data_IF_812864250733
#
_entry.id   IF_812864250733
#
_cell.length_a   1.000
_cell.length_b   1.000
_cell.length_c   1.000
_cell.angle_alpha   90.00
_cell.angle_beta   90.00
_cell.angle_gamma   90.00
#
_symmetry.space_group_name_H-M   'P 1'
#
loop_
_entity.id
_entity.type
_entity.pdbx_description
1 polymer ?
#
# COMPACT_ATOMS: atom_id res chain seq x y z
N UNK A 1 82.90 5.52 48.24
CA UNK A 1 81.65 6.31 47.74
C UNK A 1 81.49 5.92 45.84
N UNK A 2 80.00 5.10 46.21
CA UNK A 2 79.46 4.90 45.53
C UNK A 2 78.36 6.05 44.52
N UNK A 3 78.88 6.43 43.28
CA UNK A 3 77.84 7.12 42.63
C UNK A 3 76.78 6.58 41.78
N UNK A 4 75.38 6.36 41.94
CA UNK A 4 74.12 5.44 41.32
C UNK A 4 74.16 6.49 40.38
N UNK A 5 74.63 6.10 38.81
CA UNK A 5 73.66 7.11 37.88
C UNK A 5 72.23 6.00 37.44
N UNK A 6 71.93 6.70 37.58
CA UNK A 6 70.07 6.83 37.35
C UNK A 6 69.83 7.57 36.16
N UNK A 7 69.54 6.81 34.55
CA UNK A 7 69.32 7.23 33.47
C UNK A 7 67.89 7.50 33.28
N UNK A 8 67.32 8.77 33.23
CA UNK A 8 65.78 8.45 32.41
C UNK A 8 65.32 8.15 31.66
N UNK A 9 64.84 6.64 31.45
CA UNK A 9 63.64 6.32 30.19
C UNK A 9 62.65 7.05 30.35
N UNK A 10 62.40 7.93 29.42
CA UNK A 10 61.23 8.39 29.00
C UNK A 10 60.87 7.85 28.24
N UNK A 11 59.51 6.96 28.58
CA UNK A 11 58.50 6.53 27.72
C UNK A 11 57.88 7.51 26.69
N UNK A 12 58.66 7.51 25.72
CA UNK A 12 57.41 8.18 24.64
C UNK A 12 56.36 7.24 24.04
N UNK A 13 54.91 7.80 25.33
CA UNK A 13 53.99 7.39 24.09
C UNK A 13 53.44 8.06 23.20
N UNK A 14 53.74 6.93 22.24
CA UNK A 14 53.50 7.36 20.95
C UNK A 14 51.74 6.78 20.79
N UNK A 15 51.35 7.91 20.84
CA UNK A 15 49.73 8.15 20.17
C UNK A 15 49.52 7.82 18.95
N UNK A 16 49.65 6.13 18.49
CA UNK A 16 49.28 5.91 17.23
C UNK A 16 47.75 6.29 17.50
N UNK A 17 47.56 7.19 16.15
CA UNK A 17 46.06 7.13 16.13
C UNK A 17 45.29 5.95 15.36
N UNK A 18 44.83 5.44 15.96
CA UNK A 18 43.83 4.33 15.29
C UNK A 18 43.78 4.64 13.56
N UNK A 19 44.55 3.34 12.63
CA UNK A 19 43.85 3.18 11.25
C UNK A 19 42.50 3.28 11.34
N UNK A 20 41.73 4.52 10.12
CA UNK A 20 41.06 4.65 9.68
C UNK A 20 40.38 2.98 9.17
N UNK A 21 39.00 2.46 10.15
CA UNK A 21 38.46 1.31 9.84
C UNK A 21 37.52 1.92 8.58
N UNK A 22 38.26 1.07 7.19
CA UNK A 22 37.88 1.13 6.02
C UNK A 22 36.82 -0.12 5.94
N UNK A 23 35.40 0.75 6.36
CA UNK A 23 34.34 -0.24 6.01
C UNK A 23 34.03 -0.78 4.43
N UNK A 24 33.83 -1.81 4.24
CA UNK A 24 33.58 -2.41 3.08
C UNK A 24 31.94 -2.62 2.99
N UNK A 25 30.99 -1.59 2.36
CA UNK A 25 29.47 -2.25 2.34
C UNK A 25 29.68 -2.91 1.01
N UNK A 26 29.66 -4.69 1.41
CA UNK A 26 29.45 -5.31 0.07
C UNK A 26 27.96 -5.54 -0.26
N UNK A 27 27.58 -5.27 -1.20
CA UNK A 27 26.10 -5.32 -1.68
C UNK A 27 26.25 -7.01 -2.74
N UNK A 28 25.33 -7.25 -1.94
CA UNK A 28 25.07 -8.92 -2.93
C UNK A 28 23.71 -8.78 -3.60
N UNK A 29 23.66 -8.34 -4.74
CA UNK A 29 22.66 -7.66 -5.47
C UNK A 29 22.30 -9.40 -5.57
N UNK A 30 21.09 -9.89 -4.92
CA UNK A 30 20.82 -11.33 -4.95
C UNK A 30 19.56 -10.89 -6.23
N UNK A 31 19.84 -11.32 -7.64
CA UNK A 31 18.88 -11.17 -8.73
C UNK A 31 18.03 -12.76 -8.79
N UNK A 32 16.81 -12.59 -8.71
CA UNK A 32 15.77 -13.89 -8.36
C UNK A 32 15.51 -13.91 -9.85
N UNK A 33 15.52 -14.93 -10.18
CA UNK A 33 15.51 -15.49 -11.87
C UNK A 33 13.86 -15.50 -11.87
N UNK A 34 13.73 -14.34 -12.56
CA UNK A 34 11.61 -14.63 -12.98
C UNK A 34 11.07 -15.73 -13.80
N UNK A 35 10.51 -16.16 -13.03
CA UNK A 35 9.38 -17.71 -12.70
C UNK A 35 8.33 -17.42 -14.32
N UNK A 36 8.38 -16.05 -14.12
CA UNK A 36 7.05 -15.96 -15.12
C UNK A 36 5.28 -16.41 -14.77
N UNK A 37 5.60 -17.18 -13.79
CA UNK A 37 4.08 -17.60 -13.26
C UNK A 37 3.25 -16.31 -13.35
N UNK A 38 1.64 -16.37 -13.65
CA UNK A 38 0.80 -15.29 -13.52
C UNK A 38 -0.39 -16.35 -13.13
N UNK A 39 -1.01 -15.56 -12.56
CA UNK A 39 -2.49 -16.14 -12.25
C UNK A 39 -3.87 -15.13 -12.65
N UNK A 40 -4.85 -15.48 -12.93
CA UNK A 40 -6.17 -14.59 -13.16
C UNK A 40 -7.53 -15.47 -12.78
N UNK A 41 -8.07 -14.56 -12.31
CA UNK A 41 -9.70 -14.91 -11.90
C UNK A 41 -10.32 -13.34 -11.48
N UNK A 42 -11.68 -14.18 -11.73
CA UNK A 42 -12.70 -13.43 -12.13
C UNK A 42 -13.76 -12.90 -10.54
N UNK A 43 -13.92 -11.89 -9.93
CA UNK A 43 -14.60 -11.87 -8.99
C UNK A 43 -15.93 -11.89 -9.16
N UNK A 44 -16.74 -12.11 -8.10
CA UNK A 44 -18.45 -12.01 -7.97
C UNK A 44 -19.01 -10.96 -8.75
N UNK A 45 -20.15 -10.89 -9.04
CA UNK A 45 -20.46 -10.14 -9.61
C UNK A 45 -20.82 -8.27 -8.57
N UNK A 46 -20.64 -7.89 -8.95
CA UNK A 46 -20.71 -6.00 -8.14
C UNK A 46 -21.91 -6.21 -7.58
N UNK A 47 -22.38 -5.55 -6.59
CA UNK A 47 -23.99 -5.14 -6.31
C UNK A 47 -24.69 -4.05 -7.13
N UNK A 48 -24.03 -3.73 -7.53
CA UNK A 48 -24.54 -2.12 -8.61
C UNK A 48 -23.14 -2.59 -10.05
N UNK A 49 -24.20 -2.05 -11.18
CA UNK A 49 -23.95 -2.31 -12.68
C UNK A 49 -22.97 -0.48 -12.23
N UNK A 50 -21.74 -0.69 -12.99
CA UNK A 50 -21.10 1.07 -12.95
C UNK A 50 -21.79 1.64 -14.21
N UNK A 51 -21.74 2.65 -14.11
CA UNK A 51 -22.28 3.93 -15.16
C UNK A 51 -21.32 3.54 -16.64
N UNK A 52 -20.48 2.58 -17.05
CA UNK A 52 -19.64 1.76 -18.13
C UNK A 52 -20.05 0.85 -18.14
N UNK A 53 -21.40 0.40 -17.52
CA UNK A 53 -22.25 -0.96 -17.67
C UNK A 53 -20.73 -1.89 -17.48
N UNK A 54 -20.05 -1.87 -16.60
CA UNK A 54 -19.35 -3.13 -15.46
C UNK A 54 -20.23 -3.75 -14.53
N UNK A 55 -19.90 -4.91 -13.93
CA UNK A 55 -20.48 -5.78 -13.19
C UNK A 55 -19.42 -6.84 -12.93
N UNK A 56 -18.50 -6.78 -13.01
CA UNK A 56 -17.54 -7.71 -12.61
C UNK A 56 -16.19 -6.87 -12.66
N UNK A 57 -15.02 -7.35 -11.77
CA UNK A 57 -13.42 -7.44 -12.01
C UNK A 57 -12.68 -8.23 -12.29
N UNK A 58 -12.19 -8.40 -13.39
CA UNK A 58 -11.23 -9.35 -13.77
C UNK A 58 -9.91 -9.15 -12.92
N UNK A 59 -9.25 -9.96 -12.48
CA UNK A 59 -8.16 -9.78 -11.28
C UNK A 59 -7.07 -10.43 -12.35
N UNK A 60 -6.08 -9.96 -12.65
CA UNK A 60 -4.57 -10.45 -12.90
C UNK A 60 -3.82 -10.17 -12.35
N UNK A 61 -2.92 -11.36 -11.90
CA UNK A 61 -1.35 -11.58 -10.55
C UNK A 61 -0.10 -12.08 -11.17
N UNK A 62 0.65 -10.81 -11.17
CA UNK A 62 1.83 -11.40 -11.21
C UNK A 62 2.69 -12.20 -10.31
N UNK A 63 3.10 -13.03 -10.18
CA UNK A 63 3.86 -13.49 -9.05
C UNK A 63 5.31 -13.40 -8.77
N UNK A 64 6.00 -12.78 -9.61
CA UNK A 64 7.25 -12.19 -10.13
C UNK A 64 7.44 -10.62 -9.06
N UNK A 65 6.93 -9.86 -9.74
CA UNK A 65 6.63 -8.45 -9.45
C UNK A 65 5.75 -8.52 -8.08
N UNK A 66 4.70 -9.54 -8.15
CA UNK A 66 3.90 -9.22 -6.86
C UNK A 66 2.65 -8.48 -6.79
N UNK A 67 2.21 -8.08 -8.50
CA UNK A 67 1.45 -6.94 -9.17
C UNK A 67 0.29 -7.73 -9.24
N UNK A 68 -0.42 -6.72 -8.78
CA UNK A 68 -2.26 -7.06 -8.72
C UNK A 68 -2.97 -6.15 -9.34
N UNK A 69 -3.23 -6.57 -10.93
CA UNK A 69 -4.40 -5.76 -11.93
C UNK A 69 -5.49 -6.17 -11.74
N UNK A 70 -6.68 -5.59 -11.13
CA UNK A 70 -7.88 -5.08 -11.03
C UNK A 70 -8.40 -4.18 -12.71
N UNK A 71 -9.01 -5.27 -13.39
CA UNK A 71 -10.04 -4.83 -14.44
C UNK A 71 -11.00 -4.92 -14.81
N UNK A 72 -12.17 -3.90 -14.77
CA UNK A 72 -14.07 -3.61 -14.50
C UNK A 72 -14.22 -4.39 -15.90
N UNK A 73 -14.64 -5.04 -16.10
CA UNK A 73 -15.57 -6.06 -17.25
C UNK A 73 -16.79 -5.36 -17.25
N UNK A 74 -17.28 -5.65 -18.39
CA UNK A 74 -19.08 -6.20 -18.32
C UNK A 74 -19.39 -7.22 -17.80
N UNK A 75 -19.13 -7.93 -18.85
CA UNK A 75 -19.73 -9.75 -18.53
C UNK A 75 -18.37 -10.24 -18.52
N UNK A 76 -18.59 -11.96 -18.53
CA UNK A 76 -17.96 -13.11 -18.31
C UNK A 76 -17.20 -13.68 -19.53
N UNK A 77 -18.01 -13.03 -20.94
CA UNK A 77 -17.42 -13.67 -22.14
C UNK A 77 -16.24 -13.87 -22.50
N UNK A 78 -16.08 -14.90 -23.30
CA UNK A 78 -14.77 -14.85 -24.16
C UNK A 78 -13.85 -14.06 -24.25
N UNK A 79 -14.97 -13.11 -25.36
CA UNK A 79 -13.88 -11.86 -25.69
C UNK A 79 -13.59 -10.57 -25.00
N UNK A 80 -14.52 -10.41 -23.79
CA UNK A 80 -14.55 -9.82 -22.58
C UNK A 80 -13.13 -10.29 -22.04
N UNK A 81 -13.42 -11.23 -21.77
CA UNK A 81 -12.07 -12.06 -20.47
C UNK A 81 -10.60 -11.57 -21.86
N UNK A 82 -10.46 -12.10 -22.67
CA UNK A 82 -9.43 -12.07 -23.72
C UNK A 82 -8.74 -10.88 -23.60
N UNK A 83 -9.51 -9.90 -24.03
CA UNK A 83 -9.58 -7.89 -23.93
C UNK A 83 -8.81 -7.80 -22.73
N UNK A 84 -9.22 -8.07 -21.29
CA UNK A 84 -8.91 -8.14 -20.03
C UNK A 84 -7.74 -8.36 -19.74
N UNK A 85 -7.70 -9.97 -20.36
CA UNK A 85 -6.08 -10.50 -20.11
C UNK A 85 -5.10 -10.10 -21.26
N UNK A 86 -5.21 -9.96 -22.25
CA UNK A 86 -4.65 -8.79 -23.45
C UNK A 86 -3.50 -7.53 -22.87
N UNK A 87 -4.76 -6.88 -22.23
CA UNK A 87 -4.64 -5.67 -21.45
C UNK A 87 -3.43 -5.86 -20.39
N UNK A 88 -3.71 -7.15 -19.42
CA UNK A 88 -2.89 -7.02 -18.23
C UNK A 88 -1.29 -7.39 -18.76
N UNK A 89 -1.84 -8.71 -19.54
CA UNK A 89 0.06 -9.54 -20.52
C UNK A 89 0.73 -8.13 -21.18
N UNK A 90 -0.20 -7.53 -21.63
CA UNK A 90 0.68 -5.90 -22.48
C UNK A 90 1.45 -5.38 -21.73
N UNK A 91 1.26 -5.32 -20.33
CA UNK A 91 1.26 -4.36 -19.36
C UNK A 91 2.70 -4.69 -18.75
N UNK A 92 3.07 -6.30 -18.11
CA UNK A 92 4.20 -6.32 -18.01
C UNK A 92 5.13 -6.89 -18.70
N UNK A 93 4.51 -7.09 -20.50
CA UNK A 93 5.61 -7.37 -21.52
C UNK A 93 6.36 -5.94 -21.80
N UNK A 94 5.37 -4.58 -21.34
CA UNK A 94 6.14 -3.39 -21.70
C UNK A 94 7.02 -3.27 -20.81
N UNK A 95 7.09 -3.41 -18.93
CA UNK A 95 7.60 -3.60 -18.18
C UNK A 95 9.19 -4.44 -18.31
N UNK A 96 8.57 -5.48 -19.33
CA UNK A 96 10.07 -6.23 -19.96
C UNK A 96 9.88 -7.64 -18.68
N UNK A 97 8.63 -8.24 -18.12
CA UNK A 97 8.44 -9.54 -17.72
C UNK A 97 7.57 -10.06 -18.84
N UNK A 98 8.57 -11.56 -18.75
CA UNK A 98 7.56 -12.03 -19.85
C UNK A 98 7.07 -13.58 -19.34
N UNK A 99 5.68 -13.43 -18.93
CA UNK A 99 4.94 -14.29 -18.47
C UNK A 99 5.40 -15.80 -19.28
N UNK A 100 5.24 -16.90 -18.53
CA UNK A 100 5.60 -18.16 -19.18
C UNK A 100 4.72 -19.15 -18.81
N UNK A 101 3.65 -19.43 -17.73
CA UNK A 101 3.26 -19.68 -17.21
C UNK A 101 1.91 -19.38 -16.38
N UNK A 102 0.69 -19.61 -17.42
CA UNK A 102 0.08 -18.84 -16.75
C UNK A 102 -1.62 -19.99 -16.16
N UNK A 103 -1.98 -19.84 -15.00
CA UNK A 103 -2.60 -20.66 -14.09
C UNK A 103 -4.26 -19.76 -13.74
N UNK A 104 -4.80 -20.54 -14.71
CA UNK A 104 -6.56 -20.07 -14.65
C UNK A 104 -7.28 -20.98 -14.20
N UNK A 105 -8.97 -20.76 -13.72
CA UNK A 105 -9.85 -21.57 -13.11
C UNK A 105 -10.24 -22.25 -14.82
N UNK A 106 -11.36 -23.49 -14.53
CA UNK A 106 -11.32 -24.25 -15.58
C UNK A 106 -12.10 -23.63 -16.48
N UNK A 107 -12.48 -21.97 -16.72
CA UNK A 107 -12.53 -22.22 -17.74
C UNK A 107 -11.66 -21.05 -18.50
N UNK A 108 -10.89 -21.89 -19.70
CA UNK A 108 -10.43 -21.19 -20.61
C UNK A 108 -11.26 -21.74 -22.30
N UNK A 109 -11.30 -19.89 -22.28
CA UNK A 109 -12.07 -20.11 -24.23
C UNK A 109 -10.63 -20.59 -25.07
N UNK A 110 -11.36 -21.15 -26.26
CA UNK A 110 -10.32 -21.34 -27.43
C UNK A 110 -9.67 -20.46 -27.51
N UNK A 111 -10.23 -18.84 -27.69
CA UNK A 111 -9.63 -17.74 -27.92
C UNK A 111 -8.60 -17.44 -27.23
N UNK A 112 -8.34 -18.00 -26.04
CA UNK A 112 -7.59 -17.47 -24.90
C UNK A 112 -6.55 -18.63 -24.69
N UNK A 113 -7.03 -19.73 -25.27
CA UNK A 113 -5.38 -20.58 -25.70
C UNK A 113 -4.89 -20.07 -26.90
N UNK A 114 -5.51 -19.32 -27.89
CA UNK A 114 -5.07 -19.73 -28.89
C UNK A 114 -4.03 -17.97 -28.69
N UNK A 115 -4.31 -17.34 -28.12
CA UNK A 115 -4.31 -16.24 -27.64
C UNK A 115 -2.23 -16.57 -26.98
N UNK A 116 -2.60 -17.44 -25.47
CA UNK A 116 -1.63 -18.14 -25.23
C UNK A 116 -0.78 -18.38 -26.01
N UNK A 117 -0.80 -19.54 -26.44
CA UNK A 117 -0.08 -20.78 -27.63
C UNK A 117 0.96 -19.55 -28.52
N UNK A 118 0.01 -18.56 -28.96
CA UNK A 118 0.98 -17.29 -29.73
C UNK A 118 1.58 -16.77 -29.21
N UNK A 119 1.67 -16.24 -28.22
CA UNK A 119 2.57 -15.79 -26.94
C UNK A 119 3.46 -16.88 -26.25
N UNK A 120 3.52 -17.78 -26.47
CA UNK A 120 4.14 -18.55 -26.01
C UNK A 120 4.36 -18.99 -24.62
N UNK A 121 3.13 -18.71 -24.35
CA UNK A 121 2.63 -19.07 -22.29
C UNK A 121 1.66 -20.27 -22.42
N UNK A 122 2.34 -21.13 -21.81
CA UNK A 122 1.68 -22.34 -21.33
C UNK A 122 0.62 -21.95 -20.11
N UNK A 123 -0.02 -22.96 -20.13
CA UNK A 123 -1.06 -22.97 -19.52
C UNK A 123 -2.11 -23.93 -18.39
N UNK A 124 -1.94 -23.63 -17.24
CA UNK A 124 -2.56 -24.93 -16.27
C UNK A 124 -4.01 -24.49 -15.83
N UNK A 125 -4.89 -25.34 -15.77
CA UNK A 125 -6.36 -25.07 -15.24
C UNK A 125 -6.38 -25.74 -13.55
N UNK A 126 -7.01 -25.07 -13.01
CA UNK A 126 -7.28 -25.34 -11.98
C UNK A 126 -7.85 -26.59 -11.35
N UNK A 127 -7.51 -27.40 -10.79
CA UNK A 127 -8.43 -28.79 -10.62
C UNK A 127 -10.07 -28.69 -9.80
N UNK A 128 -11.57 -28.95 -10.10
CA UNK A 128 -12.15 -28.73 -9.41
C UNK A 128 -12.28 -29.02 -7.75
N UNK A 129 -12.30 -27.67 -7.00
CA UNK A 129 -12.60 -28.38 -5.73
C UNK A 129 -11.10 -27.97 -5.08
N UNK A 130 -9.82 -27.94 -5.52
CA UNK A 130 -8.63 -27.48 -4.93
C UNK A 130 -8.54 -25.45 -4.75
N UNK A 131 -9.40 -25.04 -4.97
CA UNK A 131 -9.09 -23.46 -4.99
C UNK A 131 -8.31 -22.99 -4.29
N UNK A 132 -8.21 -23.80 -2.87
CA UNK A 132 -7.82 -22.73 -1.68
C UNK A 132 -6.12 -22.73 -1.81
N UNK A 133 -5.72 -23.14 -3.24
CA UNK A 133 -4.12 -23.46 -3.11
C UNK A 133 -3.89 -22.42 -4.34
N UNK A 134 -4.93 -21.63 -4.97
CA UNK A 134 -4.50 -20.60 -6.13
C UNK A 134 -4.38 -19.49 -5.66
N UNK A 135 -2.66 -19.07 -5.99
CA UNK A 135 -2.30 -17.43 -5.63
C UNK A 135 -3.32 -16.79 -5.82
N UNK A 136 -3.66 -16.81 -6.84
CA UNK A 136 -5.42 -15.85 -7.61
C UNK A 136 -5.82 -15.35 -6.32
N UNK A 137 -6.61 -16.73 -5.70
CA UNK A 137 -7.96 -16.21 -4.84
C UNK A 137 -7.45 -15.75 -3.92
N UNK A 138 -5.78 -15.80 -3.63
CA UNK A 138 -5.38 -14.92 -2.06
C UNK A 138 -5.34 -13.48 -2.54
N UNK A 139 -4.87 -13.14 -4.21
CA UNK A 139 -4.83 -12.03 -4.44
C UNK A 139 -6.25 -11.55 -5.13
N UNK A 140 -7.23 -12.19 -5.28
CA UNK A 140 -8.63 -11.76 -4.92
C UNK A 140 -9.24 -11.37 -3.81
N UNK A 141 -8.73 -11.84 -2.66
CA UNK A 141 -8.98 -11.52 -1.45
C UNK A 141 -8.63 -9.88 -1.02
N UNK A 142 -7.15 -10.31 -1.45
CA UNK A 142 -6.23 -8.91 -1.10
C UNK A 142 -7.22 -7.54 -1.88
N UNK A 143 -6.96 -7.58 -3.08
CA UNK A 143 -7.59 -6.57 -3.69
C UNK A 143 -9.04 -6.40 -3.26
N UNK A 144 -9.69 -7.06 -3.46
CA UNK A 144 -11.59 -7.06 -2.24
C UNK A 144 -11.01 -5.73 -1.51
N UNK A 145 -10.31 -6.68 -0.62
CA UNK A 145 -9.88 -6.02 1.01
C UNK A 145 -9.86 -4.79 1.04
N UNK A 146 -8.60 -4.42 -0.09
CA UNK A 146 -8.52 -3.23 -0.39
C UNK A 146 -9.63 -2.06 -1.21
N UNK A 147 -10.15 -2.72 -2.09
CA UNK A 147 -10.92 -1.70 -2.72
C UNK A 147 -12.67 -1.61 -1.70
N UNK A 148 -12.91 -2.46 -0.85
CA UNK A 148 -13.72 -2.20 0.17
C UNK A 148 -13.46 -1.07 1.12
N UNK A 149 -11.84 -1.61 1.61
CA UNK A 149 -11.36 -0.43 2.52
C UNK A 149 -11.80 1.06 1.96
N UNK A 150 -11.09 1.06 0.82
CA UNK A 150 -11.04 2.70 -0.33
C UNK A 150 -12.67 2.79 -0.67
N UNK A 151 -13.60 1.74 -1.15
CA UNK A 151 -14.62 2.75 -0.43
C UNK A 151 -15.80 2.89 0.32
N UNK A 152 -15.32 2.69 1.51
CA UNK A 152 -15.31 2.94 2.82
C UNK A 152 -15.09 4.40 3.41
N UNK A 153 -13.58 4.78 2.75
CA UNK A 153 -12.97 6.14 2.93
C UNK A 153 -14.17 6.83 1.51
N UNK A 154 -15.04 6.53 0.64
CA UNK A 154 -15.73 7.51 -0.01
C UNK A 154 -16.83 8.27 0.91
N UNK A 155 -17.62 9.72 0.13
CA UNK A 155 -18.20 10.70 0.61
C UNK A 155 -19.58 9.81 0.94
N UNK A 156 -20.34 10.13 2.20
CA UNK A 156 -21.98 8.41 2.01
C UNK A 156 -22.75 8.92 1.02
N UNK A 157 -22.24 10.07 0.22
CA UNK A 157 -23.34 10.67 -1.00
C UNK A 157 -22.52 10.16 -2.84
N UNK A 158 -21.39 9.50 -2.46
CA UNK A 158 -20.86 8.88 -3.62
C UNK A 158 -21.65 8.35 -4.25
N UNK A 159 -21.63 8.46 -5.49
CA UNK A 159 -22.86 7.46 -6.13
C UNK A 159 -21.74 6.24 -6.53
N UNK A 160 -22.13 5.05 -5.93
CA UNK A 160 -21.95 3.99 -5.94
C UNK A 160 -21.60 3.70 -7.60
N UNK A 161 -22.51 3.54 -8.29
CA UNK A 161 -22.26 3.15 -9.53
C UNK A 161 -20.84 3.72 -10.84
N UNK A 162 -20.22 4.65 -9.92
CA UNK A 162 -19.02 5.03 -10.42
C UNK A 162 -17.81 4.49 -10.07
N UNK A 163 -17.93 3.16 -9.03
CA UNK A 163 -16.91 2.42 -8.57
C UNK A 163 -16.11 2.09 -9.28
N UNK A 164 -15.97 1.56 -10.40
CA UNK A 164 -15.04 1.48 -11.56
C UNK A 164 -14.33 2.00 -11.87
N UNK A 165 -14.52 3.69 -11.78
CA UNK A 165 -13.71 4.43 -12.20
C UNK A 165 -12.43 4.72 -10.61
N UNK A 166 -13.23 4.01 -9.64
CA UNK A 166 -12.49 4.39 -8.58
C UNK A 166 -10.78 3.18 -8.76
N UNK A 167 -11.13 2.01 -9.51
CA UNK A 167 -9.78 0.78 -10.04
C UNK A 167 -8.78 1.13 -10.06
N UNK A 168 -8.63 2.39 -11.06
CA UNK A 168 -7.19 2.57 -11.64
C UNK A 168 -6.52 3.13 -10.06
N UNK A 169 -6.79 4.00 -9.47
CA UNK A 169 -6.37 4.44 -8.23
C UNK A 169 -6.36 3.15 -7.24
N UNK A 170 -7.27 2.36 -6.76
CA UNK A 170 -6.68 1.05 -6.23
C UNK A 170 -6.19 0.06 -6.58
N UNK A 171 -5.50 0.00 -7.85
CA UNK A 171 -4.57 -0.45 -8.56
C UNK A 171 -3.00 -0.02 -8.14
N UNK A 172 -3.32 1.29 -8.29
CA UNK A 172 -1.89 2.22 -7.98
C UNK A 172 -1.77 1.98 -6.21
N UNK A 173 -2.44 1.87 -5.38
CA UNK A 173 -2.37 2.57 -3.55
C UNK A 173 -1.90 0.71 -2.94
N UNK A 174 -2.61 -0.15 -4.00
CA UNK A 174 -1.93 -1.53 -3.81
C UNK A 174 -1.10 -2.31 -3.95
N UNK A 175 -0.68 -1.32 -4.77
CA UNK A 175 0.58 -2.27 -5.29
C UNK A 175 1.81 -1.47 -4.80
N UNK A 176 1.91 0.29 -4.58
CA UNK A 176 2.35 0.93 -3.86
C UNK A 176 2.96 0.20 -2.29
N UNK A 177 2.15 -0.84 -1.95
CA UNK A 177 1.92 -1.00 -0.39
C UNK A 177 2.79 -2.65 -0.76
N UNK A 178 2.98 -3.23 -1.60
CA UNK A 178 3.18 -4.53 -2.05
C UNK A 178 4.63 -4.67 -2.16
N UNK A 179 5.54 -5.41 -2.13
CA UNK A 179 6.93 -5.64 -2.42
C UNK A 179 6.81 -6.63 -3.56
N UNK A 180 7.94 -6.37 -3.94
CA UNK A 180 8.38 -7.37 -6.13
C UNK A 180 9.00 -8.18 -4.93
N UNK A 181 9.08 -9.72 -5.72
CA UNK A 181 9.78 -10.48 -5.20
C UNK A 181 11.00 -10.92 -5.77
N UNK A 182 10.88 -9.98 -7.42
CA UNK A 182 12.38 -9.67 -7.78
C UNK A 182 12.94 -9.05 -7.19
N UNK A 183 12.90 -7.69 -6.82
CA UNK A 183 13.56 -6.79 -6.41
C UNK A 183 12.78 -6.51 -5.09
N UNK A 184 13.10 -6.95 -3.53
CA UNK A 184 13.00 -6.56 -2.18
C UNK A 184 12.74 -5.40 -2.12
N UNK A 185 13.64 -4.31 -2.48
CA UNK A 185 13.58 -2.74 -2.83
C UNK A 185 12.71 -1.91 -3.41
N UNK A 186 12.26 -2.54 -4.27
CA UNK A 186 11.26 -2.05 -4.57
C UNK A 186 9.29 -2.48 -4.59
N UNK A 187 8.45 -1.76 -4.51
CA UNK A 187 6.92 -2.44 -4.42
C UNK A 187 6.84 -2.51 -6.34
N UNK A 188 5.84 -3.68 -5.82
CA UNK A 188 4.94 -4.17 -6.98
C UNK A 188 4.82 -3.24 -8.10
N UNK A 189 4.21 -2.05 -7.79
CA UNK A 189 4.06 -1.03 -8.90
C UNK A 189 5.70 -0.28 -9.16
N UNK A 190 7.01 0.06 -8.60
CA UNK A 190 7.57 0.55 -8.94
C UNK A 190 8.21 -1.09 -9.47
N UNK A 191 8.32 -1.83 -9.70
CA UNK A 191 8.85 -2.71 -10.68
C UNK A 191 8.27 -3.06 -12.20
N UNK A 192 6.56 -2.81 -12.16
CA UNK A 192 5.83 -2.30 -13.40
C UNK A 192 6.20 -1.34 -13.93
N UNK A 193 5.82 -0.17 -13.41
CA UNK A 193 5.46 1.35 -13.44
C UNK A 193 7.14 2.16 -13.29
N UNK A 194 8.47 1.39 -12.43
CA UNK A 194 9.33 2.64 -11.95
C UNK A 194 8.39 3.27 -10.94
N UNK A 195 9.64 3.79 -10.31
CA UNK A 195 9.32 4.91 -9.00
C UNK A 195 7.82 5.56 -9.11
N UNK A 196 6.84 5.19 -8.39
CA UNK A 196 5.85 6.53 -8.31
C UNK A 196 6.68 8.01 -7.86
N UNK A 197 6.32 8.68 -8.30
CA UNK A 197 6.39 10.21 -7.72
C UNK A 197 5.26 10.95 -7.23
N UNK A 198 5.60 10.87 -5.73
CA UNK A 198 3.94 11.74 -5.34
C UNK A 198 3.94 13.23 -5.48
N UNK A 199 4.95 13.95 -5.94
CA UNK A 199 4.70 14.64 -5.93
C UNK A 199 4.43 15.69 -7.14
N UNK A 200 4.77 14.80 -8.46
CA UNK A 200 3.99 14.92 -9.71
C UNK A 200 2.84 14.53 -9.76
N UNK A 201 2.35 13.34 -8.78
CA UNK A 201 0.97 12.92 -9.02
C UNK A 201 0.86 12.86 -7.48
N UNK A 202 0.05 13.60 -7.12
CA UNK A 202 -0.47 14.02 -5.55
C UNK A 202 -1.88 12.68 -5.84
N UNK A 203 -2.10 12.00 -4.40
CA UNK A 203 -2.94 11.03 -4.57
C UNK A 203 -4.20 11.78 -3.43
N UNK A 204 -5.67 11.72 -3.76
CA UNK A 204 -6.75 11.94 -2.82
C UNK A 204 -7.17 10.73 -2.67
N UNK A 205 -7.94 10.92 -1.06
CA UNK A 205 -9.18 9.81 -0.89
C UNK A 205 -10.08 9.29 -1.84
N UNK A 206 -10.10 8.45 -2.62
CA UNK A 206 -10.94 7.78 -3.65
C UNK A 206 -12.20 8.54 -3.26
N UNK A 207 -13.18 9.03 -4.25
CA UNK A 207 -14.75 9.34 -4.14
C UNK A 207 -14.81 10.72 -3.54
N UNK A 208 -13.85 11.27 -3.04
CA UNK A 208 -13.96 12.80 -1.78
C UNK A 208 -14.57 13.54 -3.00
N UNK A 209 -15.79 14.41 -2.11
CA UNK A 209 -16.60 15.41 -2.78
C UNK A 209 -15.40 16.54 -3.44
N UNK A 210 -15.84 17.15 -4.30
CA UNK A 210 -15.14 18.37 -4.93
C UNK A 210 -15.74 18.92 -5.58
N UNK A 211 -14.77 20.22 -5.74
CA UNK A 211 -15.34 21.33 -6.89
C UNK A 211 -14.00 21.30 -7.94
N UNK A 212 -14.41 21.39 -8.84
CA UNK A 212 -13.07 21.38 -10.24
C UNK A 212 -13.25 22.81 -10.44
N UNK A 213 -12.52 22.91 -10.91
CA UNK A 213 -12.55 24.41 -11.17
C UNK A 213 -12.14 24.40 -13.12
N UNK A 214 -12.74 24.49 -13.98
CA UNK A 214 -12.52 24.94 -15.40
C UNK A 214 -12.03 26.45 -15.94
N UNK A 215 -10.77 26.06 -16.66
CA UNK A 215 -10.36 27.64 -16.94
C UNK A 215 -10.55 28.20 -17.92
N UNK A 216 -11.31 27.27 -18.96
CA UNK A 216 -12.01 27.52 -20.25
C UNK A 216 -13.16 28.69 -20.34
N UNK A 217 -13.77 29.04 -18.88
CA UNK A 217 -15.22 29.52 -19.38
C UNK A 217 -14.50 31.25 -19.01
N UNK A 218 -16.01 31.64 -19.89
CA UNK A 218 -15.85 33.16 -19.56
C UNK A 218 -15.97 34.09 -18.40
N UNK A 219 -14.95 34.78 -18.55
CA UNK A 219 -14.48 35.87 -17.11
C UNK A 219 -15.52 36.48 -15.74
N UNK A 220 -17.04 36.22 -15.95
CA UNK A 220 -18.41 35.98 -14.90
C UNK A 220 -18.76 34.84 -14.97
N UNK A 221 -18.54 33.70 -15.62
CA UNK A 221 -19.13 32.68 -15.27
C UNK A 221 -18.83 31.96 -13.84
N UNK A 222 -19.54 31.18 -13.68
CA UNK A 222 -19.10 30.32 -12.20
C UNK A 222 -18.20 29.46 -12.67
N UNK A 223 -16.90 29.27 -12.23
CA UNK A 223 -15.87 28.22 -13.06
C UNK A 223 -15.86 27.02 -12.50
N UNK A 224 -16.23 26.84 -10.83
CA UNK A 224 -16.08 25.56 -10.11
C UNK A 224 -17.64 24.72 -10.36
N UNK A 225 -17.28 23.63 -10.48
CA UNK A 225 -18.15 22.53 -11.00
C UNK A 225 -18.31 21.46 -9.70
N UNK A 226 -19.46 21.05 -8.93
CA UNK A 226 -19.72 19.92 -8.31
C UNK A 226 -19.32 18.57 -8.71
N UNK A 227 -18.23 18.19 -7.86
CA UNK A 227 -18.06 16.34 -8.78
C UNK A 227 -17.52 15.53 -7.28
N UNK A 228 -16.56 14.35 -8.06
CA UNK A 228 -16.27 13.50 -7.63
C UNK A 228 -14.69 13.41 -7.93
N UNK A 229 -13.74 13.19 -6.71
CA UNK A 229 -12.67 12.50 -7.12
C UNK A 229 -12.75 11.26 -7.80
N UNK A 230 -12.15 11.02 -8.52
CA UNK A 230 -12.08 9.43 -9.53
C UNK A 230 -10.54 9.05 -9.25
N UNK A 231 -9.67 10.01 -9.35
CA UNK A 231 -8.27 9.27 -9.39
C UNK A 231 -7.41 10.61 -10.01
N UNK A 232 -5.59 10.43 -9.89
CA UNK A 232 -5.16 11.04 -10.29
C UNK A 232 -4.80 11.02 -11.81
N UNK A 233 -4.41 11.54 -12.53
CA UNK A 233 -4.02 11.87 -13.60
C UNK A 233 -2.42 11.67 -13.92
N UNK A 234 -2.23 10.68 -14.46
CA UNK A 234 -0.82 9.97 -14.56
C UNK A 234 -0.19 10.37 -15.21
N UNK A 235 -0.76 11.31 -16.89
CA UNK A 235 0.33 11.96 -17.79
C UNK A 235 0.04 13.35 -17.68
N UNK A 236 0.25 13.45 -16.41
CA UNK A 236 -0.37 15.48 -16.54
C UNK A 236 -0.11 15.99 -14.82
N UNK A 237 1.24 16.81 -15.18
CA UNK A 237 1.71 17.09 -14.14
C UNK A 237 0.75 17.91 -12.84
N UNK A 238 0.44 17.49 -11.46
CA UNK A 238 -0.25 17.44 -10.11
C UNK A 238 -1.70 17.48 -11.26
N UNK A 239 -2.42 16.96 -11.64
CA UNK A 239 -3.58 16.86 -12.33
C UNK A 239 -4.46 15.82 -11.73
N UNK A 240 -5.60 16.18 -11.79
CA UNK A 240 -6.95 15.36 -11.09
C UNK A 240 -7.42 14.87 -11.98
N UNK A 241 -8.27 13.38 -12.15
CA UNK A 241 -10.04 13.41 -12.71
C UNK A 241 -10.64 13.65 -11.86
N UNK A 242 -11.68 14.12 -12.18
CA UNK A 242 -12.67 14.65 -11.26
C UNK A 242 -14.34 13.61 -12.21
N UNK A 243 -15.07 13.26 -11.39
CA UNK A 243 -16.56 12.95 -12.92
C UNK A 243 -17.53 14.56 -12.10
N UNK A 244 -18.20 15.16 -12.75
CA UNK A 244 -18.69 16.13 -12.85
C UNK A 244 -20.29 15.54 -12.45
N UNK A 245 -20.95 15.72 -12.21
CA UNK A 245 -22.29 15.27 -11.79
C UNK A 245 -23.05 16.23 -12.41
N UNK A 246 -23.20 17.38 -13.54
CA UNK A 246 -23.58 18.10 -14.11
C UNK A 246 -23.81 17.60 -15.25
N UNK A 247 -22.36 17.34 -15.84
CA UNK A 247 -21.76 17.03 -17.35
C UNK A 247 -21.85 15.30 -17.41
N UNK A 248 -21.99 14.62 -16.17
CA UNK A 248 -21.87 13.00 -16.09
C UNK A 248 -20.58 12.86 -16.65
N UNK A 249 -20.18 13.08 -16.70
CA UNK A 249 -18.53 12.91 -17.25
C UNK A 249 -17.27 13.09 -16.82
N UNK A 250 -16.01 13.03 -16.79
CA UNK A 250 -14.88 12.81 -16.50
C UNK A 250 -14.11 14.26 -16.99
N UNK A 251 -13.77 14.90 -16.02
CA UNK A 251 -13.20 16.26 -16.44
C UNK A 251 -11.43 16.12 -15.88
N UNK A 252 -10.45 16.53 -16.66
CA UNK A 252 -9.11 17.38 -16.26
C UNK A 252 -8.84 17.79 -15.59
N UNK A 253 -9.09 18.23 -14.33
CA UNK A 253 -8.38 19.45 -13.82
C UNK A 253 -7.28 19.70 -12.92
N UNK A 254 -6.72 20.45 -12.38
CA UNK A 254 -5.69 20.92 -12.23
C UNK A 254 -5.46 21.47 -10.35
N UNK A 255 -6.70 22.26 -10.46
CA UNK A 255 -7.09 22.98 -9.43
C UNK A 255 -8.25 22.45 -8.88
N UNK A 256 -8.84 21.60 -7.32
CA UNK A 256 -9.75 21.27 -7.47
C UNK A 256 -9.87 21.93 -5.57
N UNK A 257 -11.19 22.35 -5.02
CA UNK A 257 -11.29 22.14 -3.65
C UNK A 257 -11.92 20.77 -2.64
N UNK A 258 -11.36 20.33 -2.27
CA UNK A 258 -11.86 19.41 -1.40
C UNK A 258 -12.46 19.16 -0.12
N UNK A 259 -13.58 18.48 -0.12
CA UNK A 259 -14.55 18.56 0.57
C UNK A 259 -14.29 16.96 1.45
N UNK A 260 -13.25 16.88 2.42
CA UNK A 260 -13.20 15.21 2.62
C UNK A 260 -14.45 15.51 3.94
N UNK A 261 -14.80 14.19 3.69
CA UNK A 261 -15.37 14.21 5.00
C UNK A 261 -14.52 13.70 6.37
N UNK A 262 -15.43 14.60 7.25
CA UNK A 262 -14.48 14.75 8.61
C UNK A 262 -14.98 12.98 9.17
N UNK A 263 -13.70 12.42 9.28
CA UNK A 263 -13.71 11.16 9.84
C UNK A 263 -14.21 11.55 11.10
N UNK A 264 -15.57 10.94 11.71
CA UNK A 264 -16.25 11.13 13.17
C UNK A 264 -15.03 10.40 14.00
N UNK A 265 -14.00 10.91 14.34
CA UNK A 265 -12.54 10.37 15.44
C UNK A 265 -14.05 9.81 16.15
N UNK A 266 -14.03 8.98 16.70
CA UNK A 266 -14.47 9.02 18.01
C UNK A 266 -14.90 9.86 19.19
N UNK A 267 -15.86 10.08 18.93
CA UNK A 267 -15.86 11.66 20.04
C UNK A 267 -16.72 10.86 21.21
N UNK A 268 -15.81 11.43 22.24
CA UNK A 268 -15.62 11.06 23.77
C UNK A 268 -17.71 11.21 24.17
N UNK A 269 -18.20 10.11 24.66
CA UNK A 269 -19.73 10.20 24.85
C UNK A 269 -19.68 10.82 25.98
N UNK A 270 -20.91 11.66 26.08
CA UNK A 270 -21.46 12.62 27.49
C UNK A 270 -21.16 12.20 28.59
N UNK A 271 -20.74 10.60 29.14
CA UNK A 271 -20.48 9.81 29.93
C UNK A 271 -18.77 9.98 30.06
N UNK A 272 -17.93 9.88 28.91
CA UNK A 272 -16.76 9.96 29.04
C UNK A 272 -16.02 11.54 29.44
N UNK A 273 -16.91 12.33 28.97
CA UNK A 273 -16.27 13.86 29.62
C UNK A 273 -17.06 13.59 30.29
N UNK A 274 -17.56 13.54 31.39
CA UNK A 274 -17.88 13.44 32.48
C UNK A 274 -16.85 13.17 33.53
N UNK A 275 -16.59 11.59 33.25
CA UNK A 275 -15.84 11.24 33.40
C UNK A 275 -14.51 11.59 33.69
N UNK A 276 -13.70 12.27 32.68
CA UNK A 276 -12.81 12.81 32.69
C UNK A 276 -12.65 14.21 33.58
N UNK A 277 -13.81 14.76 33.51
CA UNK A 277 -13.92 16.61 34.56
C UNK A 277 -13.89 16.04 35.68
N UNK A 278 -14.23 14.37 36.52
CA UNK A 278 -14.40 14.35 37.52
C UNK A 278 -13.04 13.57 37.83
N UNK A 279 -12.31 12.87 37.11
CA UNK A 279 -11.05 12.54 37.29
C UNK A 279 -10.12 14.01 37.90
N UNK A 280 -10.57 14.99 36.63
CA UNK A 280 -9.51 15.93 36.59
C UNK A 280 -10.17 17.18 38.45
N UNK A 281 -11.44 16.66 38.35
CA UNK A 281 -11.83 17.17 39.67
C UNK A 281 -10.82 16.83 40.78
N UNK A 282 -11.07 15.21 41.00
CA UNK A 282 -10.45 14.73 42.38
C UNK A 282 -8.87 15.17 42.20
N UNK A 283 -8.30 14.92 40.87
CA UNK A 283 -6.55 15.24 41.05
C UNK A 283 -6.72 16.73 41.59
N UNK A 284 -7.06 17.75 41.48
CA UNK A 284 -7.22 19.16 41.71
C UNK A 284 -7.09 18.91 43.30
N UNK A 285 -8.24 17.99 43.74
CA UNK A 285 -8.39 18.15 45.06
C UNK A 285 -7.18 17.28 45.63
N UNK A 286 -6.90 16.51 45.49
CA UNK A 286 -5.87 16.00 45.55
C UNK A 286 -4.00 16.63 45.66
N UNK A 287 -4.14 17.59 44.89
CA UNK A 287 -2.94 19.04 45.19
C UNK A 287 -3.54 19.82 45.14
N UNK A 288 -3.14 20.04 47.03
CA UNK A 288 -3.60 21.64 47.74
C UNK A 288 -2.24 22.87 46.59
N UNK A 289 -3.07 23.45 46.13
CA UNK A 289 -2.22 24.61 45.69
C UNK A 289 -2.73 25.52 46.49
N UNK A 290 -1.28 26.16 47.07
CA UNK A 290 -0.41 26.88 47.97
C UNK A 290 -0.98 28.06 48.08
N UNK A 291 -1.99 28.22 47.21
CA UNK A 291 -2.24 30.08 46.59
C UNK A 291 -3.78 30.17 45.85
N UNK A 292 -4.21 28.95 46.44
CA UNK A 292 -6.04 29.15 46.04
C UNK A 292 -6.91 29.88 47.42
N UNK A 293 -7.52 30.77 47.55
CA UNK A 293 -8.45 30.55 48.77
C UNK A 293 -9.17 30.01 48.25
N UNK A 294 -9.88 28.65 47.50
CA UNK A 294 -11.04 28.16 47.73
C UNK A 294 -11.19 26.80 48.88
N UNK A 295 -11.71 26.70 50.27
CA UNK A 295 -11.90 25.75 50.83
C UNK A 295 -11.59 24.93 50.73
N UNK A 296 -10.94 23.76 51.17
CA UNK A 296 -11.21 22.40 50.94
C UNK A 296 -11.97 21.58 51.47
N UNK A 297 -12.50 20.80 50.36
CA UNK A 297 -13.61 19.94 50.36
C UNK A 297 -13.69 19.06 51.13
N UNK A 298 -14.82 18.86 51.85
CA UNK A 298 -14.88 17.76 53.21
C UNK A 298 -14.64 16.74 52.92
N UNK A 299 -14.16 15.81 53.57
CA UNK A 299 -14.38 14.38 53.77
C UNK A 299 -15.14 13.68 52.66
N UNK A 300 -16.19 14.33 52.89
CA UNK A 300 -17.63 13.18 52.66
C UNK A 300 -18.19 14.59 50.71
N UNK A 301 -17.42 15.28 50.55
CA UNK A 301 -17.48 15.61 49.37
C UNK A 301 -16.77 15.08 48.18
N UNK A 302 -15.82 14.63 49.23
CA UNK A 302 -14.39 13.93 48.15
C UNK A 302 -15.06 12.48 48.19
N UNK A 303 -15.80 12.02 49.38
CA UNK A 303 -16.32 10.63 48.49
C UNK A 303 -17.38 10.20 48.26
N UNK A 304 -18.01 11.70 47.77
CA UNK A 304 -19.34 11.61 46.75
C UNK A 304 -18.98 11.95 45.72
N UNK A 305 -17.50 12.80 45.39
CA UNK A 305 -17.18 12.56 44.03
C UNK A 305 -16.28 11.25 43.25
N UNK A 306 -15.97 10.33 44.45
CA UNK A 306 -15.52 9.02 44.30
C UNK A 306 -16.32 8.26 43.97
N UNK A 307 -17.39 8.45 44.33
CA UNK A 307 -18.98 7.16 44.36
C UNK A 307 -19.08 7.40 42.48
N UNK A 308 -18.98 9.09 42.23
CA UNK A 308 -19.85 9.40 41.08
C UNK A 308 -18.54 8.52 40.29
N UNK A 309 -17.24 9.33 40.41
CA UNK A 309 -16.75 8.28 38.88
C UNK A 309 -16.54 6.75 39.21
N UNK A 310 -17.07 6.06 40.17
CA UNK A 310 -16.82 5.02 40.50
C UNK A 310 -18.25 4.42 39.80
N UNK A 311 -19.42 4.60 39.48
CA UNK A 311 -20.69 4.24 38.81
C UNK A 311 -20.29 5.15 37.54
N UNK A 312 -19.91 5.90 37.38
CA UNK A 312 -19.38 5.90 35.42
C UNK A 312 -18.80 5.13 35.66
N UNK A 313 -17.61 4.61 36.08
CA UNK A 313 -16.83 4.30 35.26
C UNK A 313 -17.84 2.32 34.98
N UNK A 314 -18.53 2.10 36.09
CA UNK A 314 -18.98 0.67 35.83
C UNK A 314 -20.40 0.78 34.83
N UNK A 315 -20.54 2.15 34.95
CA UNK A 315 -22.08 2.27 33.44
C UNK A 315 -21.32 2.08 32.33
N UNK A 316 -19.96 2.01 31.80
CA UNK A 316 -19.71 2.03 30.43
C UNK A 316 -18.75 0.83 30.68
N UNK A 317 -18.75 0.13 31.58
CA UNK A 317 -18.29 -1.41 31.62
C UNK A 317 -19.90 -2.42 31.22
N UNK A 318 -21.08 -1.52 31.26
CA UNK A 318 -21.86 -2.54 31.02
C UNK A 318 -23.09 -1.97 29.98
N UNK A 319 -22.49 -1.08 29.07
CA UNK A 319 -22.90 -1.07 27.88
C UNK A 319 -22.99 -2.33 27.23
N UNK A 320 -24.58 -3.33 26.47
CA UNK A 320 -24.24 -4.14 25.85
C UNK A 320 -23.54 -3.97 25.01
N UNK A 321 -22.65 -4.91 24.57
CA UNK A 321 -21.88 -4.52 23.13
C UNK A 321 -22.97 -4.91 22.11
N UNK A 322 -22.91 -3.98 21.09
CA UNK A 322 -23.94 -3.41 19.90
C UNK A 322 -23.84 -5.58 19.55
N UNK A 323 -24.70 -6.39 19.61
CA UNK A 323 -24.49 -7.94 18.84
C UNK A 323 -23.62 -7.52 17.62
N UNK A 324 -22.33 -7.99 17.82
CA UNK A 324 -21.11 -8.16 16.63
C UNK A 324 -22.52 -9.26 16.09
N UNK A 325 -22.97 -9.71 14.99
CA UNK A 325 -23.39 -10.53 14.33
C UNK A 325 -21.83 -11.59 14.60
N UNK A 326 -22.33 -13.43 15.59
CA UNK A 326 -21.40 -13.96 15.36
C UNK A 326 -20.03 -14.27 14.29
N UNK A 327 -18.98 -13.73 14.55
CA UNK A 327 -17.98 -14.05 13.72
C UNK A 327 -18.66 -15.49 12.80
N UNK A 328 -18.30 -15.95 11.81
CA UNK A 328 -18.02 -17.42 11.21
C UNK A 328 -17.02 -18.05 11.77
N UNK A 329 -17.76 -19.06 12.86
CA UNK A 329 -16.38 -20.05 13.38
C UNK A 329 -14.89 -20.09 12.74
N UNK A 330 -13.85 -19.28 12.93
CA UNK A 330 -12.58 -19.72 12.47
C UNK A 330 -12.20 -21.38 12.25
N UNK A 331 -12.31 -21.64 11.24
CA UNK A 331 -11.94 -22.85 11.09
C UNK A 331 -10.47 -23.02 11.99
N UNK A 332 -9.92 -24.32 12.34
CA UNK A 332 -8.35 -24.18 13.18
C UNK A 332 -7.38 -23.68 12.05
N UNK A 333 -7.00 -22.86 12.58
CA UNK A 333 -5.23 -22.06 11.45
C UNK A 333 -4.54 -23.14 11.32
N UNK A 334 -4.05 -23.92 10.27
CA UNK A 334 -3.48 -24.93 9.77
C UNK A 334 -1.96 -24.72 10.91
N UNK A 335 -1.66 -26.06 11.32
CA UNK A 335 -0.52 -25.85 12.34
C UNK A 335 0.77 -25.58 11.27
N UNK A 336 1.43 -24.60 12.00
CA UNK A 336 2.79 -24.67 11.02
C UNK A 336 3.33 -25.40 10.29
N UNK A 337 4.51 -25.37 9.11
CA UNK A 337 4.78 -26.20 8.27
C UNK A 337 5.83 -26.70 9.50
N UNK A 338 6.21 -28.02 9.28
CA UNK A 338 7.26 -28.92 10.26
C UNK A 338 8.70 -28.11 9.50
N UNK A 339 9.25 -27.89 11.02
CA UNK A 339 10.77 -27.15 10.50
C UNK A 339 11.60 -27.98 9.32
N UNK A 340 12.17 -27.44 8.69
CA UNK A 340 13.10 -27.88 7.54
C UNK A 340 14.24 -29.08 8.35
N UNK A 341 14.61 -30.30 7.84
CA UNK A 341 15.30 -31.12 7.95
C UNK A 341 16.60 -30.73 8.64
N UNK A 342 17.42 -31.02 9.38
CA UNK A 342 18.79 -30.24 9.44
C UNK A 342 19.53 -30.46 8.42
N UNK A 343 20.18 -29.51 8.09
CA UNK A 343 21.37 -29.53 6.59
C UNK A 343 22.51 -30.23 6.99
N UNK A 344 22.25 -31.66 5.98
CA UNK A 344 23.86 -32.19 6.32
C UNK A 344 24.98 -30.98 6.44
N UNK A 345 25.94 -31.62 7.26
CA UNK A 345 27.31 -31.13 7.31
C UNK A 345 27.82 -31.27 5.94
N UNK A 346 28.14 -30.53 5.21
CA UNK A 346 29.22 -30.46 4.06
C UNK A 346 30.72 -30.90 4.44
N UNK A 347 31.43 -32.02 3.75
CA UNK A 347 32.97 -32.17 4.06
C UNK A 347 33.17 -31.30 3.82
N UNK A 348 34.74 -31.19 4.28
CA UNK A 348 35.65 -30.00 4.39
C UNK A 348 36.91 -29.88 3.16
N UNK A 349 36.31 -30.56 2.38
CA UNK A 349 37.53 -30.49 0.95
C UNK A 349 36.45 -29.80 -0.49
N UNK A 350 36.27 -28.68 -0.22
CA UNK A 350 35.81 -27.85 -1.16
C UNK A 350 37.12 -26.87 -2.00
N UNK A 351 37.87 -26.60 -3.18
CA UNK A 351 38.67 -25.66 -3.72
C UNK A 351 37.98 -24.37 -3.11
N UNK A 352 38.54 -23.61 -2.58
CA UNK A 352 38.32 -22.12 -2.98
C UNK A 352 38.63 -21.44 -4.08
N UNK A 353 37.89 -21.01 -5.02
CA UNK A 353 37.99 -20.55 -6.16
C UNK A 353 38.84 -19.23 -5.65
N UNK A 354 39.88 -18.95 -5.62
CA UNK A 354 40.57 -17.55 -5.72
C UNK A 354 40.02 -16.68 -6.80
N UNK A 355 38.92 -15.78 -7.02
CA UNK A 355 38.69 -14.78 -7.86
C UNK A 355 39.71 -14.07 -8.01
N UNK A 356 40.16 -13.78 -9.59
CA UNK A 356 41.39 -12.57 -9.55
C UNK A 356 40.77 -11.46 -9.91
N UNK A 357 41.85 -10.26 -9.11
CA UNK A 357 41.66 -8.61 -9.30
C UNK A 357 41.69 -8.24 -11.34
N UNK A 358 40.37 -8.08 -11.41
CA UNK A 358 39.86 -7.24 -12.40
C UNK A 358 40.32 -6.18 -12.61
N UNK A 359 40.95 -5.34 -14.26
CA UNK A 359 40.99 -3.83 -13.79
C UNK A 359 40.64 -3.00 -13.65
N UNK A 360 40.82 -1.86 -13.03
CA UNK A 360 39.61 -0.68 -12.49
C UNK A 360 39.48 0.40 -13.45
N UNK A 361 38.41 0.11 -14.36
CA UNK A 361 37.89 1.51 -15.01
C UNK A 361 37.88 2.69 -14.54
N UNK A 362 38.48 3.69 -15.20
CA UNK A 362 38.78 4.72 -14.59
C UNK A 362 37.61 5.52 -15.72
N UNK A 363 36.51 6.48 -15.04
CA UNK A 363 35.21 6.90 -15.40
C UNK A 363 36.13 8.42 -15.74
N UNK A 364 36.44 8.89 -16.68
CA UNK A 364 36.65 10.01 -17.07
C UNK A 364 35.33 11.07 -17.66
N UNK A 365 35.44 11.99 -16.42
CA UNK A 365 34.31 12.81 -16.93
C UNK A 365 34.21 13.79 -18.26
N UNK A 366 33.18 13.42 -18.66
CA UNK A 366 32.73 13.94 -20.02
C UNK A 366 32.16 15.43 -19.86
N UNK A 367 32.98 16.42 -20.50
CA UNK A 367 32.31 18.05 -20.47
C UNK A 367 31.21 18.11 -20.83
N UNK A 368 31.13 19.51 -21.03
CA UNK A 368 29.61 19.97 -21.61
C UNK A 368 29.18 20.10 -23.23
N UNK A 369 28.38 19.45 -23.54
CA UNK A 369 28.02 19.05 -25.16
C UNK A 369 27.59 20.81 -25.61
N UNK A 370 28.33 21.33 -26.80
CA UNK A 370 28.29 22.96 -27.19
C UNK A 370 26.96 22.77 -27.94
N UNK A 371 25.85 23.31 -27.91
CA UNK A 371 24.82 24.19 -28.26
C UNK A 371 24.79 24.24 -29.98
N UNK A 372 23.90 23.01 -30.34
CA UNK A 372 24.22 23.34 -31.90
C UNK A 372 23.01 24.34 -33.08
N UNK A 373 23.37 25.22 -33.19
CA UNK A 373 22.48 26.75 -34.06
C UNK A 373 21.62 26.13 -34.96
N UNK A 374 20.63 26.65 -34.48
CA UNK A 374 19.26 27.07 -35.54
C UNK A 374 19.51 27.13 -37.26
N UNK A 375 19.34 26.77 -37.96
CA UNK A 375 18.13 27.37 -39.07
C UNK A 375 17.25 26.49 -39.76
#
# INVERSE_FOLDING_TARGET
>A
HSHSFQSPHQRMNSHRKPAPTVTYNCYVAVHAVPTGKTYSDQTGKFPTTSSLGNAYIFLFYDYDSNYINGIPIKNREASTILQAYTQAHNLLVKAGLRPKLHTLDNECSNALRDYMDNNAITYQTTPVGQHQRNAAERAIQTFKNHFIAGLSTCDPNFPLHLWCRLIPQCNITLNLLRGSRLNPNLSAYAQIHGTFNFHSTPLGPPGTKVIAYDTTKASWAAHGEDGWYVGPLMDSYRCYRAYITKTRSERKASTMDWFPQKVKLPTASPADIIRAATADILMALQKPNTNSPLLPLTDTETGILRQLSTLLADKSNNQPEAQTKPAPVSSPSPSPPPDPAPIASIPPNTPVLRVGKGPAYNLRSRGPIPAANAV
#
